data_IF_371185488258
#
_entry.id   IF_371185488258
#
_cell.length_a   1.000
_cell.length_b   1.000
_cell.length_c   1.000
_cell.angle_alpha   90.00
_cell.angle_beta   90.00
_cell.angle_gamma   90.00
#
_symmetry.space_group_name_H-M   'P 1'
#
loop_
_entity.id
_entity.type
_entity.pdbx_description
1 polymer ?
#
# COMPACT_ATOMS: atom_id res chain seq x y z
N UNK A 1 0.40 -9.44 17.40
CA UNK A 1 -0.08 -9.44 16.75
C UNK A 1 -0.21 -8.12 15.69
N UNK A 2 0.58 -8.03 14.61
CA UNK A 2 -0.35 -6.48 13.51
C UNK A 2 -1.91 -6.84 13.96
N UNK A 3 -2.28 -4.89 13.74
CA UNK A 3 -3.45 -4.70 13.67
C UNK A 3 -3.95 -4.68 12.23
N UNK A 4 -3.03 -5.33 11.21
CA UNK A 4 -3.79 -5.28 9.92
C UNK A 4 -4.36 -6.31 9.20
N UNK A 5 -3.06 -7.61 9.46
CA UNK A 5 -3.30 -8.56 9.14
C UNK A 5 -4.30 -9.97 9.88
N UNK A 6 -3.59 -9.98 11.48
CA UNK A 6 -4.64 -10.40 12.44
C UNK A 6 -3.50 -11.48 12.60
N UNK A 7 -1.90 -12.09 12.18
CA UNK A 7 -1.29 -12.68 12.37
C UNK A 7 -0.45 -12.66 13.60
N UNK A 8 0.36 -13.39 14.02
CA UNK A 8 1.49 -13.67 14.97
C UNK A 8 2.63 -14.32 14.55
N UNK A 9 3.24 -13.23 14.71
CA UNK A 9 4.99 -12.97 14.59
C UNK A 9 5.80 -13.46 15.54
N UNK A 10 6.75 -14.57 15.00
CA UNK A 10 7.83 -14.98 15.80
C UNK A 10 9.15 -14.51 14.72
N UNK A 11 9.66 -14.07 16.03
CA UNK A 11 10.93 -14.31 14.88
C UNK A 11 12.57 -14.72 16.22
N UNK A 12 13.43 -15.96 15.35
CA UNK A 12 14.35 -16.34 15.70
C UNK A 12 14.01 -16.70 16.86
N UNK A 13 14.75 -17.19 18.19
CA UNK A 13 15.13 -18.11 19.23
C UNK A 13 16.40 -18.61 19.58
N UNK A 14 16.24 -19.23 20.08
CA UNK A 14 17.38 -20.74 20.72
C UNK A 14 16.76 -22.16 20.85
N UNK A 15 18.17 -22.76 20.49
CA UNK A 15 17.78 -23.93 20.86
C UNK A 15 18.65 -24.61 21.98
N UNK A 16 18.40 -25.29 23.11
CA UNK A 16 18.42 -26.06 24.85
C UNK A 16 19.28 -27.46 24.37
N UNK A 17 18.80 -28.02 23.07
CA UNK A 17 19.89 -29.13 23.23
C UNK A 17 21.10 -29.37 23.45
N UNK A 18 22.21 -28.36 23.08
CA UNK A 18 23.48 -28.72 23.29
C UNK A 18 24.08 -28.09 24.74
N UNK A 19 25.35 -28.33 25.16
CA UNK A 19 25.94 -28.22 26.50
C UNK A 19 26.53 -27.13 26.68
N UNK A 20 26.47 -26.06 25.83
CA UNK A 20 27.57 -25.29 25.57
C UNK A 20 27.38 -24.33 24.66
N UNK A 21 27.03 -24.66 23.81
CA UNK A 21 27.12 -23.24 22.78
C UNK A 21 25.57 -23.07 22.93
N UNK A 22 25.30 -21.60 22.40
CA UNK A 22 23.92 -20.88 22.43
C UNK A 22 23.76 -20.96 20.80
N UNK A 23 23.16 -22.01 20.10
CA UNK A 23 22.54 -22.27 18.98
C UNK A 23 21.64 -21.01 18.49
N UNK A 24 21.65 -19.64 18.15
CA UNK A 24 20.89 -18.86 17.84
C UNK A 24 19.98 -18.67 16.92
N UNK A 25 18.75 -19.46 16.60
CA UNK A 25 17.81 -19.57 15.37
C UNK A 25 17.99 -18.26 14.38
N UNK A 26 18.18 -18.01 13.29
CA UNK A 26 18.30 -16.38 12.33
C UNK A 26 16.67 -16.77 11.64
N UNK A 27 16.11 -17.67 11.79
CA UNK A 27 14.77 -17.25 10.92
C UNK A 27 13.56 -17.02 11.90
N UNK A 28 12.18 -16.66 10.81
CA UNK A 28 11.12 -16.27 11.22
C UNK A 28 9.78 -17.04 10.83
N UNK A 29 8.96 -16.51 11.22
CA UNK A 29 7.38 -17.40 11.02
C UNK A 29 6.36 -16.15 11.80
N UNK A 30 5.46 -16.21 10.54
CA UNK A 30 3.79 -15.82 10.59
C UNK A 30 2.67 -16.94 10.68
N UNK A 31 2.37 -17.10 12.01
CA UNK A 31 0.95 -17.72 12.12
C UNK A 31 -0.01 -17.33 11.36
N UNK A 32 -0.37 -17.76 10.60
CA UNK A 32 -1.79 -16.92 9.80
C UNK A 32 -3.17 -17.68 10.69
N UNK A 33 -4.33 -17.18 11.80
CA UNK A 33 -5.41 -18.10 12.57
C UNK A 33 -6.20 -17.76 11.40
N UNK A 34 -6.36 -17.61 10.56
CA UNK A 34 -7.25 -18.32 9.15
C UNK A 34 -7.41 -19.79 8.44
N UNK A 35 -5.84 -19.63 8.00
CA UNK A 35 -5.67 -20.43 7.50
C UNK A 35 -4.61 -21.92 8.33
N UNK A 36 -4.80 -21.66 9.48
CA UNK A 36 -4.15 -22.72 10.99
C UNK A 36 -2.68 -23.18 10.41
N UNK A 37 -1.94 -21.94 9.12
CA UNK A 37 -0.34 -22.10 9.34
C UNK A 37 0.73 -21.45 9.64
N UNK A 38 2.09 -21.88 9.58
CA UNK A 38 3.22 -21.19 9.73
C UNK A 38 3.53 -21.06 8.50
N UNK A 39 4.03 -19.74 8.34
CA UNK A 39 4.23 -18.93 7.14
C UNK A 39 6.09 -18.57 7.34
N UNK A 40 7.04 -19.05 6.75
CA UNK A 40 8.09 -18.70 6.88
C UNK A 40 8.43 -16.88 6.31
N UNK A 41 9.32 -16.47 6.85
CA UNK A 41 9.73 -14.72 6.80
C UNK A 41 10.92 -14.96 6.21
N UNK A 42 10.84 -13.80 5.14
CA UNK A 42 12.14 -13.91 5.02
C UNK A 42 12.90 -12.30 5.21
N UNK A 43 14.07 -12.63 5.32
CA UNK A 43 15.37 -11.62 6.48
C UNK A 43 15.89 -13.10 7.45
N UNK A 44 16.83 -12.46 7.83
CA UNK A 44 17.62 -13.42 8.75
C UNK A 44 17.19 -12.02 10.26
N UNK A 45 17.08 -12.73 11.21
CA UNK A 45 17.03 -12.26 12.65
C UNK A 45 17.65 -12.90 13.43
N UNK A 46 18.71 -12.72 13.60
CA UNK A 46 19.83 -13.41 14.36
C UNK A 46 19.65 -12.84 15.94
N UNK A 47 18.62 -12.70 16.45
CA UNK A 47 18.73 -12.42 18.40
C UNK A 47 17.86 -13.03 18.84
N UNK A 48 18.60 -13.50 19.69
CA UNK A 48 17.23 -14.07 21.03
C UNK A 48 17.25 -13.24 22.05
N UNK A 49 16.34 -13.17 22.86
CA UNK A 49 15.78 -12.84 24.13
C UNK A 49 15.51 -11.21 23.75
N UNK A 50 14.95 -10.73 22.35
CA UNK A 50 14.68 -9.79 22.18
C UNK A 50 13.14 -9.29 22.43
N UNK A 51 12.98 -8.15 22.23
CA UNK A 51 11.23 -7.97 22.10
C UNK A 51 10.82 -7.51 21.15
N UNK A 52 9.58 -7.92 20.40
CA UNK A 52 9.25 -7.53 19.06
C UNK A 52 7.67 -7.09 19.85
N UNK A 53 7.28 -5.52 19.26
CA UNK A 53 6.01 -5.15 19.65
C UNK A 53 5.74 -4.03 17.82
N UNK A 54 3.97 -4.67 17.70
CA UNK A 54 3.98 -3.50 17.02
C UNK A 54 4.43 -2.14 16.65
N UNK A 55 4.38 -1.94 15.31
CA UNK A 55 4.46 -0.18 15.23
C UNK A 55 3.77 0.35 14.28
N UNK A 56 3.24 1.08 14.25
CA UNK A 56 2.25 2.00 13.14
C UNK A 56 0.93 1.08 12.59
N UNK A 57 1.28 0.88 11.16
CA UNK A 57 -0.35 -0.02 10.88
C UNK A 57 0.43 -1.03 9.82
N UNK A 58 1.84 -1.42 9.48
CA UNK A 58 2.63 -2.61 8.71
C UNK A 58 3.89 -2.74 9.65
N UNK A 59 4.31 -2.55 10.99
CA UNK A 59 5.73 -2.68 10.64
C UNK A 59 5.49 -3.57 12.11
N UNK A 60 6.39 -4.07 12.25
CA UNK A 60 6.80 -4.67 13.55
C UNK A 60 8.39 -4.55 14.08
N UNK A 61 8.84 -3.83 15.26
CA UNK A 61 9.28 -2.85 15.83
C UNK A 61 10.31 -3.97 16.64
N UNK A 62 11.42 -4.88 16.56
CA UNK A 62 12.22 -5.55 17.05
C UNK A 62 13.72 -4.88 18.05
N UNK A 63 13.33 -5.08 18.80
CA UNK A 63 14.20 -4.13 20.38
C UNK A 63 14.90 -4.92 21.17
N UNK A 64 16.33 -4.91 21.28
CA UNK A 64 17.13 -5.63 22.11
C UNK A 64 17.43 -6.58 21.98
N UNK A 65 18.08 -7.60 22.86
CA UNK A 65 18.56 -8.79 22.30
C UNK A 65 19.98 -9.04 22.75
N UNK A 66 20.09 -10.58 22.59
CA UNK A 66 21.76 -11.08 22.14
C UNK A 66 22.16 -11.83 20.77
N UNK A 67 22.77 -11.47 20.45
CA UNK A 67 23.17 -12.22 19.11
C UNK A 67 24.42 -14.13 19.87
N UNK A 68 24.01 -14.39 19.15
CA UNK A 68 25.30 -15.93 18.80
C UNK A 68 26.37 -16.16 19.57
N UNK A 69 27.13 -15.02 20.30
CA UNK A 69 28.41 -14.50 20.55
C UNK A 69 27.90 -14.38 22.27
N UNK A 70 26.57 -13.56 22.42
CA UNK A 70 26.00 -13.92 23.84
C UNK A 70 26.33 -12.25 24.34
N UNK A 71 26.76 -11.34 22.53
CA UNK A 71 27.12 -9.49 23.47
C UNK A 71 25.54 -9.19 23.06
N UNK A 72 25.51 -8.30 23.86
CA UNK A 72 24.21 -7.03 23.42
C UNK A 72 23.98 -6.83 22.16
N UNK A 73 22.63 -6.55 21.49
CA UNK A 73 22.82 -6.28 20.08
C UNK A 73 22.00 -4.94 20.27
N UNK A 74 22.74 -4.10 19.59
CA UNK A 74 22.62 -2.48 19.80
C UNK A 74 21.85 -2.00 18.70
N UNK A 75 20.89 -2.59 17.90
CA UNK A 75 20.38 -2.18 16.79
C UNK A 75 18.77 -2.33 16.91
N UNK A 76 18.03 -1.13 16.58
CA UNK A 76 16.72 -1.17 16.15
C UNK A 76 16.12 -1.97 15.01
N UNK A 77 15.44 -2.82 14.67
CA UNK A 77 15.19 -3.48 13.66
C UNK A 77 13.48 -3.02 13.28
N UNK A 78 12.82 -2.84 11.94
CA UNK A 78 12.18 -2.47 11.77
C UNK A 78 11.31 -3.43 10.98
N UNK A 79 10.87 -4.30 10.98
CA UNK A 79 10.28 -5.23 10.06
C UNK A 79 8.48 -4.92 9.54
N UNK A 80 8.63 -4.48 8.15
CA UNK A 80 7.36 -3.92 7.26
C UNK A 80 7.03 -5.19 6.76
N UNK A 81 5.49 -5.94 7.38
CA UNK A 81 4.84 -7.12 7.21
C UNK A 81 4.17 -7.09 5.92
N UNK A 82 3.93 -5.95 4.96
CA UNK A 82 3.33 -6.47 3.66
C UNK A 82 4.53 -6.62 2.66
N UNK A 83 5.89 -5.84 2.54
CA UNK A 83 6.70 -6.13 1.78
C UNK A 83 8.34 -7.03 2.12
N UNK A 84 8.28 -7.63 3.45
CA UNK A 84 9.05 -8.17 4.33
C UNK A 84 10.26 -7.71 4.31
N UNK A 85 10.21 -6.71 4.09
CA UNK A 85 11.36 -6.03 4.50
C UNK A 85 12.04 -5.75 5.99
N UNK A 86 13.39 -5.74 6.44
CA UNK A 86 14.04 -5.59 7.21
C UNK A 86 14.64 -4.69 7.27
N UNK A 87 14.45 -3.67 8.35
CA UNK A 87 15.44 -2.15 8.46
C UNK A 87 16.24 -1.85 9.84
N UNK A 88 17.37 -1.96 9.80
CA UNK A 88 17.99 -2.24 10.76
C UNK A 88 18.75 -0.35 11.02
N UNK A 89 18.54 0.10 12.26
CA UNK A 89 18.91 1.56 12.63
C UNK A 89 20.04 1.18 13.92
N UNK A 90 21.00 2.06 14.45
CA UNK A 90 22.23 1.63 15.11
C UNK A 90 21.55 2.43 16.08
N UNK A 91 21.32 2.20 17.69
CA UNK A 91 20.68 2.47 18.24
C UNK A 91 21.74 4.35 18.72
N UNK A 92 21.26 5.62 19.32
CA UNK A 92 22.10 6.41 19.61
C UNK A 92 23.11 6.04 20.63
N UNK A 93 24.52 6.63 20.74
CA UNK A 93 25.73 6.52 21.41
C UNK A 93 25.36 7.17 23.34
N UNK A 94 25.85 6.06 24.39
CA UNK A 94 25.21 6.38 25.46
C UNK A 94 23.49 5.78 25.65
N UNK A 95 23.17 5.04 24.55
CA UNK A 95 21.85 4.48 25.07
C UNK A 95 21.97 3.15 25.03
N UNK A 96 21.84 1.90 26.22
CA UNK A 96 21.95 0.49 26.00
C UNK A 96 20.77 0.14 26.37
N UNK A 97 20.08 -0.58 24.97
CA UNK A 97 19.04 -1.37 25.03
C UNK A 97 19.25 -2.53 25.97
N UNK A 98 17.91 -3.11 27.06
CA UNK A 98 18.01 -3.50 27.42
C UNK A 98 17.47 -5.00 27.09
N UNK A 99 17.78 -6.03 27.60
CA UNK A 99 17.21 -7.23 26.73
C UNK A 99 15.44 -7.68 27.97
N UNK A 100 14.94 -8.88 27.38
CA UNK A 100 13.86 -9.08 27.80
C UNK A 100 12.86 -7.97 28.67
N UNK A 101 12.50 -7.35 27.85
CA UNK A 101 12.12 -5.76 28.06
C UNK A 101 10.21 -6.10 27.86
N UNK A 102 9.63 -4.77 27.99
CA UNK A 102 8.40 -4.78 27.14
C UNK A 102 8.46 -3.27 26.74
N UNK A 103 7.67 -2.88 25.78
CA UNK A 103 7.60 -2.10 24.95
C UNK A 103 6.05 -2.03 24.95
N UNK A 104 5.70 -0.58 24.98
CA UNK A 104 4.42 -0.01 25.08
C UNK A 104 4.22 1.34 24.41
N UNK A 105 3.21 1.02 23.40
CA UNK A 105 2.93 1.89 22.89
C UNK A 105 2.50 3.48 23.54
N UNK A 106 3.14 4.88 23.13
CA UNK A 106 3.19 6.16 23.46
C UNK A 106 2.52 6.68 22.66
N UNK A 107 1.66 7.60 22.92
CA UNK A 107 1.21 8.71 22.09
C UNK A 107 1.76 9.03 21.02
N UNK A 108 3.07 9.74 20.98
CA UNK A 108 3.81 9.73 19.46
C UNK A 108 5.04 8.89 19.29
N UNK A 109 4.77 7.61 20.07
CA UNK A 109 6.18 6.74 19.76
C UNK A 109 6.07 5.13 20.69
N UNK A 110 7.20 5.42 20.98
CA UNK A 110 7.15 4.39 21.83
C UNK A 110 8.04 4.55 23.39
N UNK A 111 7.34 3.46 24.41
CA UNK A 111 8.03 3.29 25.94
C UNK A 111 8.79 2.05 26.12
N UNK A 112 10.03 1.79 26.22
CA UNK A 112 10.40 0.45 26.53
C UNK A 112 10.81 1.03 27.76
N UNK A 113 10.42 -0.06 28.17
CA UNK A 113 10.32 -0.43 30.13
C UNK A 113 11.27 -0.90 30.78
N UNK A 114 11.94 -1.40 31.96
CA UNK A 114 12.67 -1.87 32.69
C UNK A 114 13.24 -3.44 31.94
N UNK A 115 14.46 -3.81 31.86
CA UNK A 115 14.83 -4.45 31.19
C UNK A 115 16.14 -5.60 31.96
N UNK A 116 16.70 -6.19 31.28
CA UNK A 116 18.25 -6.67 31.99
C UNK A 116 19.09 -5.79 30.78
N UNK A 117 20.40 -5.10 31.52
CA UNK A 117 21.17 -4.67 30.99
C UNK A 117 22.68 -5.71 30.93
N UNK A 118 22.75 -6.34 31.96
CA UNK A 118 23.33 -7.61 31.72
C UNK A 118 22.94 -8.86 32.63
N UNK A 119 23.92 -10.01 32.70
CA UNK A 119 23.27 -11.37 33.28
C UNK A 119 22.61 -10.93 34.44
N UNK A 120 21.76 -10.74 35.21
CA UNK A 120 21.28 -10.75 36.41
C UNK A 120 20.56 -9.16 36.93
N UNK A 121 21.43 -8.25 36.29
CA UNK A 121 21.33 -7.12 36.63
C UNK A 121 20.38 -6.34 35.76
N UNK A 122 19.13 -5.81 36.41
CA UNK A 122 18.11 -4.63 35.69
C UNK A 122 18.41 -3.36 35.88
N UNK A 123 17.91 -3.16 34.75
CA UNK A 123 17.68 -1.23 34.85
C UNK A 123 16.20 -0.27 34.97
N UNK A 124 16.73 0.31 35.98
CA UNK A 124 15.21 1.06 36.15
C UNK A 124 14.99 2.25 35.33
N UNK A 125 15.77 2.40 34.21
CA UNK A 125 15.47 3.49 33.34
C UNK A 125 14.52 3.07 32.20
N UNK A 126 13.40 4.21 32.29
CA UNK A 126 12.63 4.05 31.02
C UNK A 126 13.11 4.86 30.24
N UNK A 127 13.11 4.25 29.31
CA UNK A 127 13.41 4.99 27.43
C UNK A 127 12.03 4.37 26.74
N UNK A 128 12.43 6.26 26.44
CA UNK A 128 11.09 6.74 25.44
C UNK A 128 11.65 7.10 23.68
N UNK A 129 11.55 6.32 23.19
CA UNK A 129 11.92 6.55 22.00
C UNK A 129 10.43 7.49 20.85
N UNK A 130 10.95 8.54 20.44
CA UNK A 130 9.17 9.33 19.74
C UNK A 130 10.12 9.14 18.04
N UNK A 131 9.30 8.92 17.43
CA UNK A 131 9.08 8.96 16.42
C UNK A 131 9.54 10.57 15.64
N UNK A 132 10.50 11.09 15.38
CA UNK A 132 10.60 11.91 14.31
C UNK A 132 10.17 11.29 13.34
N UNK A 133 8.70 11.44 12.98
CA UNK A 133 8.21 11.65 11.32
C UNK A 133 9.00 12.74 10.75
N UNK A 134 9.92 12.15 10.15
CA UNK A 134 10.58 13.11 8.72
C UNK A 134 9.10 13.47 8.17
N UNK A 135 8.41 14.55 8.73
CA UNK A 135 7.13 14.87 7.32
C UNK A 135 7.80 15.65 6.52
N UNK A 136 8.34 14.85 5.20
CA UNK A 136 8.72 15.19 4.25
C UNK A 136 7.78 16.80 3.76
N UNK A 137 8.59 18.05 4.90
CA UNK A 137 7.99 19.23 4.30
C UNK A 137 8.12 19.42 3.29
N UNK A 138 7.16 19.74 2.14
CA UNK A 138 6.46 19.80 0.46
C UNK A 138 8.24 20.87 0.39
N UNK A 139 8.96 20.56 -0.35
CA UNK A 139 10.32 21.34 -0.54
C UNK A 139 9.79 22.74 -1.88
N UNK A 140 10.41 23.66 -1.96
CA UNK A 140 9.86 24.68 -3.02
C UNK A 140 9.87 24.06 -4.31
N UNK A 141 11.03 23.12 -4.49
CA UNK A 141 11.50 22.26 -5.59
C UNK A 141 9.55 21.28 -5.85
N UNK A 142 9.41 20.78 -5.07
CA UNK A 142 7.85 20.09 -5.15
C UNK A 142 6.43 20.95 -5.77
N UNK A 143 6.65 21.69 -4.71
CA UNK A 143 5.87 23.01 -4.87
C UNK A 143 5.55 23.65 -6.50
N UNK A 144 6.65 23.76 -7.06
CA UNK A 144 7.48 24.03 -8.63
C UNK A 144 6.87 23.19 -9.52
N UNK A 145 7.34 22.07 -9.14
CA UNK A 145 6.93 20.90 -9.95
C UNK A 145 5.14 20.60 -10.27
N UNK A 146 4.47 20.46 -8.81
CA UNK A 146 3.17 20.53 -8.88
C UNK A 146 2.64 21.94 -9.27
N UNK A 147 2.85 23.25 -9.31
CA UNK A 147 2.57 23.93 -9.90
C UNK A 147 2.80 24.25 -11.75
N UNK A 148 3.51 23.92 -11.95
CA UNK A 148 3.81 23.78 -13.16
C UNK A 148 3.13 22.54 -13.89
N UNK A 149 2.76 21.54 -13.67
CA UNK A 149 1.90 20.51 -13.62
C UNK A 149 0.41 20.91 -14.21
N UNK A 150 -0.24 21.84 -12.83
CA UNK A 150 -1.58 22.36 -12.54
C UNK A 150 -1.45 23.42 -13.84
N UNK A 151 -0.59 24.19 -14.16
CA UNK A 151 -0.31 25.50 -15.04
C UNK A 151 -0.32 25.10 -16.55
N UNK A 152 0.60 23.75 -16.74
CA UNK A 152 0.38 23.35 -17.96
C UNK A 152 -1.07 22.11 -18.58
N UNK A 153 -1.97 21.80 -17.65
CA UNK A 153 -3.08 21.45 -17.50
C UNK A 153 -3.94 22.35 -17.56
N UNK A 154 -3.96 23.62 -17.57
CA UNK A 154 -4.67 24.88 -17.72
C UNK A 154 -4.46 25.42 -18.46
N UNK A 155 -3.18 25.66 -19.46
CA UNK A 155 -3.37 25.80 -20.74
C UNK A 155 -3.28 24.67 -21.48
N UNK A 156 -3.68 23.90 -21.12
CA UNK A 156 -3.90 22.61 -22.46
C UNK A 156 -5.26 22.86 -22.21
N UNK A 157 -5.93 23.10 -21.21
CA UNK A 157 -7.62 23.11 -21.78
C UNK A 157 -8.03 24.46 -21.78
N UNK A 158 -7.35 25.32 -21.72
CA UNK A 158 -7.39 26.72 -22.59
C UNK A 158 -7.21 27.14 -23.77
N UNK A 159 -5.79 26.22 -24.28
CA UNK A 159 -5.50 26.23 -26.01
C UNK A 159 -6.54 25.50 -26.66
N UNK A 160 -6.87 24.36 -25.88
CA UNK A 160 -7.89 23.27 -26.93
C UNK A 160 -9.25 24.09 -27.08
N UNK A 161 -9.48 24.84 -26.01
CA UNK A 161 -11.17 25.56 -25.46
C UNK A 161 -11.64 26.07 -26.23
N UNK A 162 -10.63 27.18 -27.08
CA UNK A 162 -11.13 28.33 -28.05
C UNK A 162 -11.53 27.47 -29.40
N UNK A 163 -11.22 26.12 -29.43
CA UNK A 163 -11.68 25.41 -31.14
C UNK A 163 -13.07 24.53 -30.84
N UNK A 164 -13.23 24.59 -29.37
CA UNK A 164 -14.88 23.74 -29.41
C UNK A 164 -15.61 24.62 -29.38
N UNK A 165 -16.66 24.62 -30.06
CA UNK A 165 -18.13 25.04 -30.71
C UNK A 165 -19.31 24.82 -30.26
N UNK A 166 -18.91 23.29 -30.23
CA UNK A 166 -20.35 22.58 -29.89
C UNK A 166 -20.17 21.16 -28.52
N UNK A 167 -21.25 20.69 -28.05
CA UNK A 167 -21.15 19.62 -27.07
C UNK A 167 -20.52 18.72 -27.77
N UNK A 168 -20.66 18.22 -28.61
CA UNK A 168 -19.98 17.06 -29.71
C UNK A 168 -18.56 17.33 -29.91
N UNK A 169 -18.34 18.74 -30.07
CA UNK A 169 -16.56 19.08 -29.91
C UNK A 169 -16.00 18.48 -28.53
N UNK A 170 -16.78 19.06 -27.81
CA UNK A 170 -16.31 19.08 -26.18
C UNK A 170 -15.78 17.71 -26.04
N UNK A 171 -17.27 16.85 -26.20
CA UNK A 171 -17.51 15.36 -25.50
C UNK A 171 -16.66 14.39 -26.06
N UNK A 172 -16.62 14.35 -27.73
CA UNK A 172 -16.28 13.31 -28.45
C UNK A 172 -14.77 13.99 -29.33
N UNK A 173 -14.79 14.83 -29.14
CA UNK A 173 -13.29 15.90 -29.95
C UNK A 173 -13.38 16.05 -31.67
N UNK A 174 -14.78 16.40 -31.53
CA UNK A 174 -15.49 16.64 -33.03
C UNK A 174 -15.03 15.03 -34.05
N UNK A 175 -15.10 14.05 -33.44
CA UNK A 175 -14.76 12.83 -34.01
C UNK A 175 -12.77 12.71 -35.10
N UNK A 176 -12.39 13.95 -34.82
CA UNK A 176 -11.14 13.83 -35.07
C UNK A 176 -9.99 13.25 -34.45
N UNK A 177 -10.03 12.71 -33.68
CA UNK A 177 -8.82 11.82 -32.38
C UNK A 177 -8.31 11.15 -32.96
N UNK A 178 -6.99 11.22 -33.12
CA UNK A 178 -6.56 9.69 -34.12
C UNK A 178 -6.99 8.35 -33.08
N UNK A 179 -7.00 7.60 -33.40
CA UNK A 179 -7.38 5.85 -32.42
C UNK A 179 -6.24 5.72 -31.74
N UNK A 180 -5.11 5.93 -31.87
CA UNK A 180 -3.77 5.66 -31.12
C UNK A 180 -3.83 6.52 -29.77
N UNK A 181 -4.70 8.01 -29.96
CA UNK A 181 -4.32 9.07 -28.91
C UNK A 181 -5.83 8.34 -27.91
N UNK A 182 -6.91 8.48 -28.50
CA UNK A 182 -7.98 7.64 -27.82
C UNK A 182 -7.57 6.12 -26.82
N UNK A 183 -6.49 4.99 -27.89
CA UNK A 183 -6.37 4.15 -26.90
C UNK A 183 -5.45 4.22 -25.57
N UNK A 184 -4.40 5.15 -25.86
CA UNK A 184 -3.68 5.58 -25.34
C UNK A 184 -4.65 6.77 -23.94
N UNK A 185 -5.24 7.34 -24.13
CA UNK A 185 -6.42 7.71 -22.70
C UNK A 185 -7.36 6.37 -22.11
N UNK A 186 -7.43 5.95 -22.90
CA UNK A 186 -8.49 4.90 -21.88
C UNK A 186 -7.53 3.91 -20.99
N UNK A 187 -6.17 3.74 -21.27
CA UNK A 187 -5.24 3.04 -20.98
C UNK A 187 -4.67 3.99 -19.55
N UNK A 188 -4.27 5.01 -19.93
CA UNK A 188 -4.04 5.79 -18.79
C UNK A 188 -5.13 6.41 -17.81
N UNK A 189 -6.32 6.18 -18.41
CA UNK A 189 -7.66 6.07 -17.49
C UNK A 189 -8.06 5.43 -16.52
N UNK A 190 -7.30 4.13 -17.26
CA UNK A 190 -7.75 2.92 -16.31
C UNK A 190 -6.62 2.21 -15.32
N UNK A 191 -5.48 2.71 -15.85
CA UNK A 191 -4.08 2.08 -15.14
C UNK A 191 -4.26 3.04 -13.57
N UNK A 192 -4.25 2.09 -12.81
CA UNK A 192 -4.62 2.82 -11.66
C UNK A 192 -3.49 2.78 -10.74
N UNK A 193 -3.02 3.57 -9.13
CA UNK A 193 -2.28 2.94 -8.23
C UNK A 193 -2.32 1.29 -8.31
N UNK A 194 -3.94 0.96 -7.81
CA UNK A 194 -3.76 -0.45 -7.45
C UNK A 194 -3.81 -1.68 -8.10
N UNK A 195 -4.07 -1.32 -9.79
CA UNK A 195 -3.38 -2.09 -11.19
C UNK A 195 -1.69 -2.73 -10.82
N UNK A 196 -1.02 -1.01 -10.21
CA UNK A 196 0.51 -1.31 -10.79
C UNK A 196 1.10 -1.77 -8.94
N UNK A 197 -0.06 -1.74 -8.14
CA UNK A 197 0.90 -1.90 -6.51
C UNK A 197 0.19 -3.00 -6.38
N UNK A 198 -1.24 -3.33 -5.79
CA UNK A 198 -1.96 -4.45 -5.33
C UNK A 198 -2.20 -5.81 -6.66
N UNK A 199 -2.27 -5.51 -7.51
CA UNK A 199 -2.03 -6.73 -8.39
C UNK A 199 -1.11 -8.04 -8.62
N UNK A 200 0.30 -7.38 -8.79
CA UNK A 200 1.55 -8.00 -8.67
C UNK A 200 1.99 -8.54 -6.98
N UNK A 201 1.36 -7.23 -6.35
CA UNK A 201 1.60 -7.50 -5.05
C UNK A 201 0.92 -9.03 -4.31
N UNK A 202 -0.44 -9.40 -4.79
CA UNK A 202 -1.45 -10.76 -4.38
C UNK A 202 -1.17 -11.77 -5.05
N UNK A 203 -0.34 -11.23 -6.97
CA UNK A 203 0.08 -12.18 -7.65
C UNK A 203 1.22 -13.77 -6.90
N UNK A 204 2.39 -12.79 -6.15
CA UNK A 204 2.81 -12.91 -5.44
C UNK A 204 2.58 -13.45 -4.38
N UNK A 205 1.40 -12.83 -3.70
CA UNK A 205 1.39 -13.64 -2.77
C UNK A 205 0.44 -14.59 -2.26
N UNK A 206 -0.04 -15.15 -3.52
CA UNK A 206 -1.16 -16.03 -3.71
C UNK A 206 -0.99 -17.00 -4.48
N UNK A 207 -1.67 -16.61 -6.41
CA UNK A 207 -1.26 -17.20 -7.38
C UNK A 207 -2.17 -16.62 -8.74
N UNK A 208 -1.88 -16.77 -9.46
CA UNK A 208 -2.34 -15.89 -10.73
C UNK A 208 -3.98 -16.59 -11.09
N UNK A 209 -4.36 -16.68 -10.56
CA UNK A 209 -6.09 -16.40 -10.87
C UNK A 209 -6.26 -14.86 -11.06
N UNK A 210 -5.89 -13.82 -10.79
CA UNK A 210 -6.34 -12.38 -11.23
C UNK A 210 -5.94 -12.46 -12.59
N UNK A 211 -5.08 -12.53 -13.09
CA UNK A 211 -4.35 -13.14 -14.45
C UNK A 211 -5.35 -13.85 -15.39
N UNK A 212 -6.02 -14.95 -15.03
CA UNK A 212 -7.54 -15.49 -15.63
C UNK A 212 -8.67 -15.02 -15.81
N UNK A 213 -8.81 -13.85 -14.23
CA UNK A 213 -10.04 -13.19 -14.31
C UNK A 213 -10.14 -12.27 -15.30
N UNK A 214 -8.32 -11.62 -15.28
CA UNK A 214 -8.02 -10.36 -16.26
C UNK A 214 -8.55 -10.56 -18.08
N UNK A 215 -7.98 -12.02 -18.14
CA UNK A 215 -8.22 -12.54 -19.83
C UNK A 215 -9.36 -12.83 -20.23
N UNK A 216 -10.14 -12.71 -19.30
CA UNK A 216 -11.84 -12.48 -20.03
C UNK A 216 -12.07 -11.43 -20.32
N UNK A 217 -11.16 -10.14 -19.93
CA UNK A 217 -11.61 -8.80 -20.41
C UNK A 217 -10.99 -8.82 -22.11
N UNK A 218 -10.15 -9.63 -21.65
CA UNK A 218 -9.50 -9.77 -23.75
C UNK A 218 -10.28 -10.39 -24.48
N UNK A 219 -11.27 -11.57 -23.72
CA UNK A 219 -12.14 -12.09 -24.51
C UNK A 219 -13.72 -10.97 -24.91
N UNK A 220 -13.60 -10.20 -24.27
CA UNK A 220 -14.99 -9.15 -24.13
C UNK A 220 -14.92 -8.25 -24.91
N UNK A 221 -13.30 -7.63 -25.63
CA UNK A 221 -13.22 -7.01 -26.12
C UNK A 221 -13.77 -6.66 -27.53
N UNK A 222 -13.24 -7.76 -28.36
CA UNK A 222 -13.92 -7.97 -29.58
C UNK A 222 -15.89 -8.20 -29.92
N UNK A 223 -16.30 -8.72 -28.41
CA UNK A 223 -18.05 -8.22 -28.20
C UNK A 223 -18.15 -7.08 -28.27
N UNK A 224 -17.04 -6.07 -27.44
CA UNK A 224 -18.01 -4.98 -27.41
C UNK A 224 -17.65 -3.72 -28.49
N UNK A 225 -16.51 -4.39 -29.24
CA UNK A 225 -16.59 -3.65 -30.61
C UNK A 225 -17.24 -3.91 -31.40
N UNK A 226 -17.40 -5.21 -32.02
CA UNK A 226 -17.87 -5.72 -33.02
C UNK A 226 -19.89 -5.51 -32.91
N UNK A 227 -20.43 -5.68 -31.73
CA UNK A 227 -21.82 -5.54 -31.60
C UNK A 227 -21.86 -3.60 -30.77
N UNK A 228 -21.50 -3.76 -29.19
CA UNK A 228 -21.80 -1.94 -28.83
C UNK A 228 -21.19 -1.12 -29.63
N UNK A 229 -20.34 -0.66 -29.67
CA UNK A 229 -19.75 0.18 -30.42
C UNK A 229 -20.44 0.87 -31.76
N UNK A 230 -21.00 -0.16 -32.48
CA UNK A 230 -21.70 0.23 -33.89
C UNK A 230 -23.38 0.49 -33.28
N UNK A 231 -23.77 0.02 -32.39
CA UNK A 231 -24.93 0.26 -32.08
C UNK A 231 -24.93 1.34 -31.76
N UNK A 232 -24.29 2.19 -30.75
CA UNK A 232 -24.18 3.06 -29.97
C UNK A 232 -23.65 4.41 -31.03
N UNK A 233 -23.33 4.07 -32.07
CA UNK A 233 -22.53 5.00 -32.95
C UNK A 233 -23.78 5.13 -34.11
N UNK A 234 -24.73 4.34 -33.95
CA UNK A 234 -25.99 4.84 -34.82
C UNK A 234 -27.13 5.15 -34.49
N UNK A 235 -26.83 5.49 -32.78
CA UNK A 235 -27.75 5.88 -32.51
C UNK A 235 -27.52 7.78 -32.28
N UNK A 236 -25.95 8.02 -32.43
CA UNK A 236 -25.98 9.66 -32.68
C UNK A 236 -26.06 9.85 -31.04
N UNK A 237 -25.76 8.98 -30.29
CA UNK A 237 -26.01 9.79 -28.51
C UNK A 237 -24.97 10.07 -28.13
N UNK A 238 -24.31 10.85 -27.00
CA UNK A 238 -23.35 11.50 -26.47
C UNK A 238 -23.16 10.40 -24.95
N UNK A 239 -23.91 9.93 -24.84
CA UNK A 239 -23.71 9.03 -23.45
C UNK A 239 -24.92 7.98 -23.45
N UNK A 240 -24.70 6.80 -23.08
CA UNK A 240 -25.43 5.59 -22.31
C UNK A 240 -26.62 6.24 -21.79
N UNK A 241 -26.75 7.10 -21.13
CA UNK A 241 -27.68 7.86 -20.39
C UNK A 241 -28.97 8.26 -21.25
N UNK A 242 -28.41 8.83 -22.19
CA UNK A 242 -29.19 9.68 -22.94
C UNK A 242 -30.25 8.69 -24.11
N UNK A 243 -29.67 7.71 -24.32
CA UNK A 243 -30.27 6.42 -24.88
C UNK A 243 -31.33 5.61 -23.91
N UNK A 244 -31.11 5.64 -22.95
CA UNK A 244 -32.09 5.49 -21.96
C UNK A 244 -33.01 6.43 -21.56
N UNK A 245 -32.85 8.06 -21.81
CA UNK A 245 -34.38 8.48 -21.75
C UNK A 245 -34.71 8.45 -23.10
N UNK A 246 -34.11 8.74 -23.90
CA UNK A 246 -35.15 8.95 -25.10
C UNK A 246 -35.52 7.56 -25.62
N UNK A 247 -35.29 6.16 -24.64
CA UNK A 247 -35.92 4.99 -24.68
C UNK A 247 -37.53 4.53 -23.76
N UNK A 248 -37.28 5.38 -22.58
CA UNK A 248 -38.03 5.31 -21.44
C UNK A 248 -38.44 6.51 -20.58
N UNK A 249 -37.47 6.91 -19.71
CA UNK A 249 -38.12 8.22 -19.76
C UNK A 249 -36.90 9.33 -19.06
N UNK A 250 -36.68 10.43 -18.87
CA UNK A 250 -36.03 11.04 -17.79
C UNK A 250 -35.67 10.94 -16.78
N UNK A 251 -36.67 10.68 -16.05
CA UNK A 251 -36.24 9.94 -14.83
C UNK A 251 -35.03 8.57 -14.51
N UNK A 252 -35.14 7.70 -15.68
CA UNK A 252 -34.81 6.74 -15.83
C UNK A 252 -33.09 7.44 -15.79
N UNK A 253 -32.85 7.92 -17.13
CA UNK A 253 -31.43 8.37 -16.90
C UNK A 253 -31.14 9.40 -15.73
N UNK A 254 -31.94 10.07 -15.18
CA UNK A 254 -31.68 11.09 -13.51
C UNK A 254 -30.78 9.93 -12.55
N UNK A 255 -32.32 8.28 -12.46
CA UNK A 255 -31.66 7.96 -11.52
C UNK A 255 -30.46 7.00 -11.48
N UNK A 256 -29.62 6.59 -13.19
CA UNK A 256 -28.60 5.58 -13.66
C UNK A 256 -27.43 7.16 -13.36
N UNK A 257 -28.10 8.16 -13.76
CA UNK A 257 -26.23 9.05 -13.40
C UNK A 257 -26.57 9.18 -11.84
N UNK A 258 -27.08 9.22 -11.12
CA UNK A 258 -26.90 9.55 -9.16
C UNK A 258 -26.34 7.80 -8.73
N UNK A 259 -26.73 7.28 -9.53
CA UNK A 259 -25.94 5.53 -9.37
C UNK A 259 -24.63 5.78 -9.63
N UNK A 260 -24.08 5.88 -10.86
CA UNK A 260 -23.33 6.13 -11.18
C UNK A 260 -22.35 6.91 -10.18
N UNK A 261 -22.75 8.05 -9.86
CA UNK A 261 -21.84 9.25 -8.92
C UNK A 261 -21.70 8.73 -7.87
N UNK A 262 -22.44 8.28 -7.15
CA UNK A 262 -22.55 7.11 -6.03
C UNK A 262 -21.12 6.08 -6.13
N UNK A 263 -20.77 5.26 -6.96
CA UNK A 263 -20.88 4.45 -7.45
C UNK A 263 -19.06 5.10 -7.31
N UNK A 264 -18.95 6.08 -8.50
CA UNK A 264 -17.59 6.71 -8.41
C UNK A 264 -16.93 7.30 -7.29
N UNK A 265 -17.96 7.93 -6.08
CA UNK A 265 -17.37 8.39 -5.12
C UNK A 265 -16.60 7.12 -3.85
N UNK A 266 -17.58 6.10 -3.79
CA UNK A 266 -17.24 5.04 -3.63
C UNK A 266 -15.60 4.49 -4.04
N UNK A 267 -15.85 4.41 -5.31
CA UNK A 267 -14.50 3.59 -5.66
C UNK A 267 -13.06 4.93 -5.89
N UNK A 268 -13.27 6.38 -5.44
CA UNK A 268 -12.27 7.02 -5.14
C UNK A 268 -11.66 6.82 -4.03
N UNK A 269 -13.04 6.51 -3.06
CA UNK A 269 -12.12 6.08 -1.86
C UNK A 269 -11.39 4.91 -1.57
N UNK A 270 -11.35 4.09 -1.91
CA UNK A 270 -11.13 2.93 -1.94
C UNK A 270 -9.47 2.95 -3.03
N UNK A 271 -9.50 4.06 -4.36
CA UNK A 271 -8.36 4.02 -4.89
C UNK A 271 -7.03 5.13 -4.31
N UNK A 272 -7.57 5.63 -3.22
CA UNK A 272 -6.79 6.62 -2.55
C UNK A 272 -6.56 5.98 -1.41
N UNK A 273 -7.57 5.02 -0.51
CA UNK A 273 -6.65 3.96 0.66
C UNK A 273 -5.37 3.32 0.09
N UNK A 274 -5.67 2.67 -0.81
CA UNK A 274 -4.15 2.02 -0.96
C UNK A 274 -2.69 2.36 -0.98
N UNK A 275 -2.46 3.90 -1.86
CA UNK A 275 -1.49 4.83 -1.91
C UNK A 275 -1.12 5.11 -0.55
N UNK A 276 -2.35 5.81 0.23
CA UNK A 276 -2.29 6.25 1.66
C UNK A 276 -1.54 5.03 2.55
N UNK A 277 -1.95 3.56 2.86
CA UNK A 277 -1.43 2.87 2.97
C UNK A 277 0.35 2.53 2.89
N UNK A 278 0.62 2.48 1.54
CA UNK A 278 1.76 2.63 1.04
C UNK A 278 2.78 3.54 1.33
N UNK A 279 2.29 4.72 1.80
CA UNK A 279 2.95 6.22 2.01
C UNK A 279 3.39 6.29 3.32
N UNK A 280 2.67 6.06 4.25
CA UNK A 280 2.68 5.62 5.99
C UNK A 280 3.27 4.37 6.12
#
# INVERSE_FOLDING_TARGET
>A
SDGFDNCFYLFSGRDFSGDTAWDVHHDGYCYNPRLGTWIPLEGEFPVMAGTAAPFGTNHILLIGGRNGNNSDDQLLRLYHTITGTLTETPVPEGIVLPVTTNVLPDNDGIMVTSGEVRPGVRTPVLLRGTLESTIHRLTGLDIGVITLYFLSLAFIGWYFSKNQKTSDDYFKGGGRIPWFIVGLSIFGTALSAITFMAIPAKAYATDWSYLLFNSGIVLAVPVIVLLFIPFYRRLNVTTAYEYLEARFNPLVRVLCSIAFILFQIGRMGVVLLLPSIALN
#
